data_IF_808664981069
#
_entry.id   IF_808664981069
#
_cell.length_a   1.000
_cell.length_b   1.000
_cell.length_c   1.000
_cell.angle_alpha   90.00
_cell.angle_beta   90.00
_cell.angle_gamma   90.00
#
_symmetry.space_group_name_H-M   'P 1'
#
loop_
_entity.id
_entity.type
_entity.pdbx_description
1 polymer ?
#
# COMPACT_ATOMS: atom_id res chain seq x y z
N UNK A 1 -0.38 23.29 6.81
CA UNK A 1 0.68 22.75 6.05
C UNK A 1 1.16 21.56 6.01
N UNK A 2 1.94 21.34 7.39
CA UNK A 2 2.99 19.99 7.82
C UNK A 2 2.04 18.97 7.85
N UNK A 3 0.60 19.04 7.72
CA UNK A 3 -0.14 17.60 8.06
C UNK A 3 -0.38 16.84 6.35
N UNK A 4 -0.87 17.70 5.64
CA UNK A 4 -1.19 18.14 4.43
C UNK A 4 0.23 17.37 3.93
N UNK A 5 1.25 17.85 3.83
CA UNK A 5 2.58 17.39 2.87
C UNK A 5 3.25 16.26 3.61
N UNK A 6 2.59 15.87 4.74
CA UNK A 6 3.29 14.21 5.42
C UNK A 6 2.02 13.40 4.73
N UNK A 7 0.64 13.34 4.91
CA UNK A 7 -0.20 12.39 3.46
C UNK A 7 -0.11 12.66 2.24
N UNK A 8 0.59 13.41 1.74
CA UNK A 8 0.46 13.13 0.15
C UNK A 8 2.19 12.38 0.06
N UNK A 9 3.19 12.81 0.99
CA UNK A 9 4.23 11.96 1.40
C UNK A 9 3.54 10.01 1.38
N UNK A 10 2.81 10.39 1.83
CA UNK A 10 2.64 8.45 2.39
C UNK A 10 1.74 8.06 1.22
N UNK A 11 1.33 8.88 0.36
CA UNK A 11 0.18 8.32 -0.80
C UNK A 11 1.36 7.96 -1.54
N UNK A 12 1.98 8.88 -1.90
CA UNK A 12 2.90 8.90 -3.22
C UNK A 12 4.09 7.40 -2.77
N UNK A 13 4.65 7.64 -1.26
CA UNK A 13 5.58 6.08 -1.03
C UNK A 13 4.50 4.96 -1.43
N UNK A 14 3.22 4.65 -0.94
CA UNK A 14 2.35 3.47 -1.24
C UNK A 14 2.02 3.24 -2.38
N UNK A 15 2.22 4.23 -3.62
CA UNK A 15 1.84 4.24 -4.73
C UNK A 15 2.95 3.63 -5.54
N UNK A 16 4.81 4.13 -5.07
CA UNK A 16 5.72 3.59 -5.72
C UNK A 16 5.93 1.97 -4.87
N UNK A 17 5.47 1.66 -3.79
CA UNK A 17 5.72 0.46 -3.19
C UNK A 17 4.50 -0.54 -3.81
N UNK A 18 3.84 -0.16 -4.40
CA UNK A 18 2.44 -1.05 -5.24
C UNK A 18 2.98 -1.30 -6.57
N UNK A 19 3.77 0.06 -7.47
CA UNK A 19 4.55 -0.23 -8.59
C UNK A 19 5.36 -0.88 -8.99
N UNK A 20 6.38 -1.09 -7.43
CA UNK A 20 7.64 -1.77 -7.36
C UNK A 20 6.71 -3.23 -7.33
N UNK A 21 6.01 -3.55 -6.42
CA UNK A 21 5.43 -5.03 -6.47
C UNK A 21 4.82 -5.38 -7.74
N UNK A 22 4.30 -4.34 -8.46
CA UNK A 22 3.70 -4.75 -9.68
C UNK A 22 4.65 -4.97 -10.35
N UNK A 23 5.77 -4.64 -10.97
CA UNK A 23 6.99 -4.84 -11.10
C UNK A 23 7.58 -5.86 -10.92
N UNK A 24 7.63 -6.59 -10.03
CA UNK A 24 8.20 -7.56 -10.11
C UNK A 24 8.44 -8.56 -10.82
N UNK A 25 9.84 -9.47 -10.92
CA UNK A 25 9.70 -10.03 -11.68
C UNK A 25 8.92 -11.89 -11.20
N UNK A 26 8.47 -12.03 -11.99
CA UNK A 26 7.69 -13.53 -11.73
C UNK A 26 8.47 -14.61 -10.91
N UNK A 27 9.87 -14.76 -11.09
CA UNK A 27 10.91 -15.31 -11.02
C UNK A 27 11.04 -14.98 -8.98
N UNK A 28 10.89 -14.34 -8.91
CA UNK A 28 10.42 -13.91 -7.38
C UNK A 28 9.64 -13.88 -6.64
N UNK A 29 8.56 -14.12 -7.27
CA UNK A 29 7.57 -14.79 -6.45
C UNK A 29 7.56 -16.43 -6.67
N UNK A 30 7.94 -16.71 -7.42
CA UNK A 30 8.19 -18.43 -7.83
C UNK A 30 9.57 -18.77 -6.49
N UNK A 31 10.33 -17.73 -6.44
CA UNK A 31 11.15 -18.21 -5.33
C UNK A 31 10.84 -18.41 -4.07
N UNK A 32 9.59 -17.12 -3.67
CA UNK A 32 9.18 -16.76 -1.79
C UNK A 32 8.19 -18.32 -2.25
N UNK A 33 7.64 -18.72 -3.04
CA UNK A 33 6.64 -19.84 -2.91
C UNK A 33 7.22 -21.16 -3.14
N UNK A 34 9.05 -21.13 -3.36
CA UNK A 34 9.77 -22.58 -3.37
C UNK A 34 9.92 -23.02 -2.13
N UNK A 35 10.05 -22.00 -1.28
CA UNK A 35 10.79 -22.06 -0.21
C UNK A 35 10.12 -23.22 0.46
N UNK A 36 11.14 -24.75 0.57
CA UNK A 36 10.78 -25.97 1.35
C UNK A 36 10.58 -25.72 3.25
N UNK A 37 11.78 -24.70 3.71
CA UNK A 37 11.53 -24.50 4.99
C UNK A 37 11.58 -22.86 5.01
N UNK A 38 10.57 -22.38 5.60
CA UNK A 38 10.37 -21.14 5.28
C UNK A 38 11.11 -20.39 6.41
N UNK A 39 11.81 -19.49 6.28
CA UNK A 39 12.34 -18.87 7.56
C UNK A 39 10.86 -17.93 8.37
N UNK A 40 11.20 -17.39 9.44
CA UNK A 40 10.23 -17.16 10.47
C UNK A 40 9.80 -15.39 9.70
N UNK A 41 11.01 -14.89 9.36
CA UNK A 41 10.95 -13.46 8.24
C UNK A 41 10.22 -13.30 7.36
N UNK A 42 9.84 -14.31 6.25
CA UNK A 42 9.28 -14.69 5.26
C UNK A 42 7.77 -14.88 5.65
N UNK A 43 7.87 -15.53 5.93
CA UNK A 43 6.34 -16.65 6.63
C UNK A 43 5.25 -14.93 7.29
N UNK A 44 6.17 -14.60 8.10
CA UNK A 44 5.26 -13.63 8.96
C UNK A 44 5.53 -12.14 8.01
N UNK A 45 6.03 -12.02 6.90
CA UNK A 45 6.17 -10.68 6.40
C UNK A 45 4.51 -11.29 4.83
N UNK A 46 4.61 -12.70 5.02
CA UNK A 46 3.37 -12.85 3.82
C UNK A 46 1.92 -13.00 4.82
N UNK A 47 2.36 -13.49 6.01
CA UNK A 47 0.80 -13.65 7.03
C UNK A 47 0.51 -12.05 7.23
N UNK A 48 1.40 -10.83 6.97
CA UNK A 48 0.98 -9.55 7.69
C UNK A 48 0.29 -9.08 6.11
N UNK A 49 0.88 -9.73 5.24
CA UNK A 49 0.33 -9.11 3.99
C UNK A 49 -1.14 -9.58 3.50
N UNK A 50 -0.98 -11.02 3.74
CA UNK A 50 -2.39 -11.44 3.48
C UNK A 50 -3.66 -11.07 4.64
N UNK A 51 -3.26 -11.14 5.42
CA UNK A 51 -3.85 -10.12 6.40
C UNK A 51 -4.59 -9.16 6.03
N UNK A 52 -4.03 -8.12 5.56
CA UNK A 52 -4.36 -6.45 4.92
C UNK A 52 -5.59 -6.62 3.62
N UNK A 53 -4.61 -7.81 3.20
CA UNK A 53 -5.65 -8.25 1.47
C UNK A 53 -7.09 -8.79 2.33
N UNK A 54 -6.74 -8.97 3.50
CA UNK A 54 -8.29 -9.89 4.26
C UNK A 54 -8.37 -11.47 4.54
N UNK A 55 -7.71 -11.81 4.17
CA UNK A 55 -7.59 -13.19 4.84
C UNK A 55 -7.86 -13.25 6.39
N UNK A 56 -8.21 -14.42 6.72
CA UNK A 56 -8.21 -14.87 8.16
C UNK A 56 -7.09 -15.49 8.64
N UNK A 57 -6.30 -15.17 9.58
CA UNK A 57 -4.92 -15.40 10.02
C UNK A 57 -5.03 -16.52 10.05
N UNK A 58 -5.95 -17.35 10.98
CA UNK A 58 -5.99 -18.71 10.74
C UNK A 58 -5.76 -20.07 9.89
N UNK A 59 -6.17 -19.45 8.38
CA UNK A 59 -5.92 -20.14 6.92
C UNK A 59 -3.92 -19.78 6.60
N UNK A 60 -3.35 -18.81 7.30
CA UNK A 60 -1.89 -18.37 7.14
C UNK A 60 -1.07 -18.98 7.43
N UNK A 61 -1.25 -19.64 8.68
CA UNK A 61 -0.22 -20.26 9.84
C UNK A 61 0.46 -21.66 9.22
N UNK A 62 -0.30 -22.05 8.22
CA UNK A 62 0.28 -23.29 7.63
C UNK A 62 1.00 -22.81 6.21
N UNK A 63 2.35 -23.56 5.76
CA UNK A 63 3.06 -23.00 5.16
C UNK A 63 2.49 -23.50 3.30
N UNK A 64 2.42 -24.56 3.66
CA UNK A 64 1.50 -25.45 2.23
C UNK A 64 0.84 -24.85 1.88
N UNK A 65 -0.52 -24.19 2.62
CA UNK A 65 -1.49 -23.38 2.30
C UNK A 65 -1.06 -21.75 2.08
N UNK A 66 -0.47 -21.11 2.00
CA UNK A 66 0.23 -20.10 2.08
C UNK A 66 1.00 -19.99 0.77
N UNK A 67 2.09 -21.00 0.54
CA UNK A 67 2.34 -21.27 -0.59
C UNK A 67 1.47 -21.47 -1.95
N UNK A 68 0.17 -21.90 -1.67
CA UNK A 68 -1.12 -22.36 -2.43
C UNK A 68 -1.56 -20.46 -2.83
N UNK A 69 -1.55 -19.71 -1.91
CA UNK A 69 -2.34 -18.42 -2.01
C UNK A 69 -1.16 -17.45 -3.03
N UNK A 70 0.25 -17.90 -2.53
CA UNK A 70 1.30 -17.13 -3.38
C UNK A 70 1.75 -18.06 -4.52
N UNK A 71 0.65 -18.98 -5.04
CA UNK A 71 1.04 -19.77 -6.11
C UNK A 71 -0.55 -19.22 -7.15
N UNK A 72 -1.41 -18.73 -6.57
CA UNK A 72 -2.44 -18.10 -7.03
C UNK A 72 -2.19 -16.82 -8.28
N UNK A 73 -3.06 -17.21 -9.61
CA UNK A 73 -2.81 -15.84 -10.15
C UNK A 73 -4.35 -15.13 -10.71
N UNK A 74 -3.80 -14.27 -11.87
CA UNK A 74 -5.31 -13.62 -12.18
C UNK A 74 -5.70 -12.76 -11.24
N UNK A 75 -7.28 -12.74 -10.96
CA UNK A 75 -8.03 -11.72 -10.24
C UNK A 75 -7.22 -12.21 -8.41
N UNK A 76 -6.84 -13.05 -8.11
CA UNK A 76 -6.67 -14.30 -6.87
C UNK A 76 -4.85 -13.89 -6.80
N UNK A 77 -4.42 -13.12 -7.52
CA UNK A 77 -2.87 -12.95 -7.85
C UNK A 77 -2.29 -12.12 -6.40
N UNK A 78 -1.78 -12.16 -5.79
CA UNK A 78 -0.84 -11.61 -4.99
C UNK A 78 -0.69 -10.27 -5.26
N UNK A 79 0.22 -10.10 -6.48
CA UNK A 79 0.28 -8.53 -7.19
C UNK A 79 -0.80 -8.00 -7.35
N UNK A 80 -1.85 -8.53 -7.76
CA UNK A 80 -3.18 -7.77 -8.69
C UNK A 80 -3.91 -7.54 -6.85
N UNK A 81 -3.82 -8.33 -6.34
CA UNK A 81 -4.44 -7.91 -4.84
C UNK A 81 -3.92 -6.72 -4.11
N UNK A 82 -2.47 -6.84 -3.99
CA UNK A 82 -2.29 -5.35 -3.49
C UNK A 82 -2.12 -4.41 -4.36
N UNK A 83 -2.77 -4.13 -5.40
CA UNK A 83 -2.76 -3.02 -6.31
C UNK A 83 -4.42 -2.36 -5.99
N UNK A 84 -5.04 -3.30 -6.08
CA UNK A 84 -6.31 -3.41 -5.30
C UNK A 84 -6.79 -3.14 -4.24
N UNK A 85 -5.80 -3.23 -3.39
CA UNK A 85 -5.97 -3.05 -1.82
C UNK A 85 -6.20 -1.69 -1.71
N UNK A 86 -7.24 -0.80 -0.83
CA UNK A 86 -7.34 0.16 -0.23
C UNK A 86 -7.44 0.13 0.74
N UNK A 87 -6.59 0.88 1.05
CA UNK A 87 -6.46 1.45 2.88
C UNK A 87 -7.53 1.92 3.04
N UNK A 88 -8.34 2.56 2.89
CA UNK A 88 -9.38 3.02 3.58
C UNK A 88 -10.77 2.19 4.27
N UNK A 89 -10.13 1.05 3.35
CA UNK A 89 -11.87 0.06 3.67
C UNK A 89 -10.24 -1.43 4.61
N UNK A 90 -9.54 -1.12 5.09
CA UNK A 90 -9.07 -1.83 6.43
C UNK A 90 -8.71 -1.50 7.62
N UNK A 91 -9.71 -2.39 8.06
CA UNK A 91 -9.56 -1.71 9.92
C UNK A 91 -8.53 -1.47 10.61
N UNK A 92 -8.99 -0.21 11.14
CA UNK A 92 -7.42 0.05 12.65
C UNK A 92 -6.84 -1.34 13.45
N UNK A 93 -7.82 -2.27 13.90
CA UNK A 93 -7.39 -3.25 14.71
C UNK A 93 -6.55 -4.40 13.83
N UNK A 94 -6.75 -4.58 12.27
CA UNK A 94 -5.70 -4.96 11.46
C UNK A 94 -4.49 -4.79 11.19
N UNK A 95 -4.83 -3.48 11.08
CA UNK A 95 -3.34 -2.83 10.77
C UNK A 95 -2.46 -2.59 12.33
N UNK A 96 -3.42 -2.59 13.25
CA UNK A 96 -2.23 -2.71 14.80
C UNK A 96 -1.74 -3.97 14.82
N UNK A 97 -2.75 -5.00 14.36
CA UNK A 97 -2.11 -6.46 14.18
C UNK A 97 -1.13 -6.49 13.40
N UNK A 98 -1.21 -6.37 12.35
CA UNK A 98 0.26 -5.92 11.26
C UNK A 98 1.41 -5.32 11.78
N UNK A 99 1.14 -4.33 12.02
CA UNK A 99 2.15 -3.40 12.98
C UNK A 99 2.80 -3.89 14.38
N UNK A 100 1.85 -5.53 14.88
CA UNK A 100 3.04 -6.04 15.89
C UNK A 100 3.57 -7.32 15.01
N UNK A 101 2.75 -7.92 14.15
CA UNK A 101 3.67 -8.76 13.42
C UNK A 101 5.33 -8.45 13.14
N UNK A 102 5.04 -6.94 12.61
CA UNK A 102 5.61 -6.90 11.45
C UNK A 102 7.32 -5.98 12.27
N UNK A 103 6.95 -5.56 13.69
CA UNK A 103 8.07 -4.67 14.48
C UNK A 103 8.47 -5.57 15.35
N UNK A 104 8.56 -6.72 14.96
CA UNK A 104 9.36 -7.96 15.11
C UNK A 104 11.06 -7.95 14.24
N UNK A 105 11.16 -7.57 12.75
CA UNK A 105 11.93 -7.18 12.68
C UNK A 105 12.44 -5.57 11.91
N UNK A 106 13.68 -5.62 11.17
CA UNK A 106 13.66 -4.13 10.15
C UNK A 106 13.59 -4.95 8.68
N UNK A 107 13.50 -3.61 7.70
CA UNK A 107 13.93 -4.34 6.32
C UNK A 107 14.95 -4.93 6.08
N UNK A 108 16.23 -4.45 6.88
CA UNK A 108 17.41 -4.92 6.11
C UNK A 108 17.65 -6.30 6.66
N UNK A 109 17.40 -6.90 7.45
CA UNK A 109 17.04 -8.58 7.62
C UNK A 109 16.08 -8.91 7.38
N UNK A 110 15.13 -8.82 6.27
CA UNK A 110 14.44 -9.49 5.65
C UNK A 110 14.74 -9.18 4.32
N UNK A 111 15.57 -7.85 4.02
CA UNK A 111 16.31 -8.23 2.52
C UNK A 111 17.24 -9.36 2.28
N UNK A 112 18.11 -8.91 3.24
CA UNK A 112 19.03 -9.96 3.52
C UNK A 112 18.81 -11.97 3.59
N UNK A 113 17.07 -12.24 4.05
CA UNK A 113 16.75 -13.13 3.57
C UNK A 113 16.10 -13.48 2.21
N UNK A 114 15.11 -12.41 1.99
CA UNK A 114 14.70 -12.06 0.72
C UNK A 114 13.94 -11.05 0.27
N UNK A 115 14.72 -10.73 -0.88
CA UNK A 115 14.79 -9.43 -1.61
C UNK A 115 13.13 -9.18 -2.04
N UNK A 116 12.64 -10.65 -2.13
CA UNK A 116 11.55 -10.48 -2.61
C UNK A 116 10.35 -10.14 -1.40
N UNK A 117 10.70 -10.63 -0.54
CA UNK A 117 9.58 -10.36 0.93
C UNK A 117 10.07 -9.03 1.09
N UNK A 118 11.03 -8.51 1.20
CA UNK A 118 11.12 -7.36 1.27
C UNK A 118 10.49 -5.91 1.37
N UNK A 119 9.92 -5.91 -0.07
CA UNK A 119 9.09 -5.35 -0.88
C UNK A 119 7.57 -5.58 -0.44
N UNK A 120 7.64 -6.97 -0.09
CA UNK A 120 6.34 -6.71 0.77
C UNK A 120 6.41 -6.29 2.39
N UNK A 121 7.13 -6.61 2.60
CA UNK A 121 7.06 -6.04 4.02
C UNK A 121 7.33 -4.34 4.15
N UNK A 122 7.69 -3.90 3.42
CA UNK A 122 8.32 -2.45 3.23
C UNK A 122 6.53 -1.73 2.66
N UNK A 123 5.90 -1.93 1.91
CA UNK A 123 3.87 -2.05 1.53
C UNK A 123 3.16 -2.89 2.80
N UNK A 124 3.38 -3.75 3.47
CA UNK A 124 2.83 -3.82 4.51
C UNK A 124 2.95 -2.79 5.68
N UNK A 125 4.35 -2.37 6.26
CA UNK A 125 4.33 -1.73 7.14
C UNK A 125 3.82 0.01 6.69
N UNK A 126 3.96 0.44 5.55
CA UNK A 126 3.80 1.57 5.01
C UNK A 126 2.06 1.51 4.96
N UNK A 127 1.47 0.74 4.71
CA UNK A 127 0.01 0.36 4.93
C UNK A 127 -0.63 0.57 5.81
N UNK A 128 0.15 -0.49 6.97
CA UNK A 128 -0.82 -0.23 8.31
C UNK A 128 -0.62 0.85 9.14
N UNK A 129 1.16 1.87 8.43
CA UNK A 129 1.31 2.79 9.02
C UNK A 129 0.08 4.11 8.36
N UNK A 130 -0.49 4.15 7.38
CA UNK A 130 -1.59 4.94 6.97
C UNK A 130 -2.63 4.39 7.18
N UNK A 131 -3.34 3.11 7.66
CA UNK A 131 -4.23 3.28 8.50
C UNK A 131 -3.86 4.09 9.78
N UNK A 132 -3.06 3.42 10.22
CA UNK A 132 -3.47 4.05 12.17
C UNK A 132 -2.86 5.73 11.78
N UNK A 133 -2.42 6.14 11.15
CA UNK A 133 -2.12 7.64 10.94
C UNK A 133 -3.56 8.33 10.84
N UNK A 134 -4.44 7.73 10.02
CA UNK A 134 -5.44 8.21 9.74
C UNK A 134 -6.73 8.37 10.50
N UNK A 135 -6.62 6.98 11.36
CA UNK A 135 -7.23 6.95 12.58
C UNK A 135 -6.76 7.68 13.36
N UNK A 136 -6.24 7.98 13.82
CA UNK A 136 -5.13 9.33 14.53
C UNK A 136 -6.29 10.26 14.41
N UNK A 137 -5.75 10.70 12.95
CA UNK A 137 -6.14 12.19 12.52
C UNK A 137 -7.87 12.43 12.58
N UNK A 138 -8.94 11.09 12.35
CA UNK A 138 -9.95 11.01 12.56
C UNK A 138 -10.66 11.70 14.04
N UNK A 139 -10.13 10.86 14.66
CA UNK A 139 -9.59 10.39 16.33
C UNK A 139 -9.82 12.04 17.11
N UNK A 140 -8.60 12.89 16.20
CA UNK A 140 -8.15 14.29 16.56
C UNK A 140 -9.50 15.45 16.16
N UNK A 141 -10.22 14.62 14.98
CA UNK A 141 -11.24 15.90 14.11
C UNK A 141 -10.97 16.48 13.13
N UNK A 142 -9.55 15.72 12.48
CA UNK A 142 -9.07 15.98 11.56
C UNK A 142 -9.85 16.11 9.91
N UNK A 143 -10.93 17.13 9.74
CA UNK A 143 -11.62 16.02 8.40
C UNK A 143 -10.70 16.73 7.36
N UNK A 144 -10.03 16.03 5.88
CA UNK A 144 -9.95 16.12 4.74
C UNK A 144 -10.87 17.41 4.12
N UNK A 145 -12.02 17.80 4.80
CA UNK A 145 -13.19 18.71 3.90
C UNK A 145 -12.95 19.94 3.45
N UNK A 146 -11.36 20.55 4.20
CA UNK A 146 -11.00 21.63 3.91
C UNK A 146 -10.41 21.74 2.33
N UNK A 147 -10.04 20.54 1.54
CA UNK A 147 -9.52 20.66 0.04
C UNK A 147 -10.47 20.59 -1.06
N UNK A 148 -11.74 21.14 -0.72
CA UNK A 148 -12.65 21.32 -2.42
C UNK A 148 -12.92 22.72 -2.06
N UNK A 149 -12.12 23.13 -2.72
CA UNK A 149 -12.31 24.93 -2.68
C UNK A 149 -11.20 25.15 -4.23
N UNK A 150 -10.66 24.72 -5.14
CA UNK A 150 -9.53 24.96 -6.03
C UNK A 150 -9.89 24.76 -7.17
N UNK A 151 -11.29 24.28 -7.82
CA UNK A 151 -11.65 24.61 -9.69
C UNK A 151 -12.80 26.66 -9.31
N UNK A 152 -11.79 27.26 -9.32
CA UNK A 152 -12.52 28.51 -9.99
C UNK A 152 -12.71 28.46 -11.50
N UNK A 153 -13.90 27.91 -11.93
CA UNK A 153 -14.26 28.62 -12.55
C UNK A 153 -13.82 29.66 -13.58
N UNK A 154 -12.78 29.76 -14.54
CA UNK A 154 -12.37 30.89 -15.07
C UNK A 154 -13.64 30.88 -16.29
N UNK A 155 -15.23 32.27 -16.04
CA UNK A 155 -15.68 32.20 -17.20
C UNK A 155 -14.75 33.40 -17.97
N UNK A 156 -14.43 32.84 -19.06
CA UNK A 156 -14.02 33.60 -20.35
C UNK A 156 -14.67 34.49 -20.82
N UNK A 157 -14.99 35.23 -20.63
CA UNK A 157 -15.68 36.55 -21.46
C UNK A 157 -14.98 37.17 -22.42
N UNK A 158 -15.07 36.56 -23.47
CA UNK A 158 -14.03 37.24 -24.65
C UNK A 158 -15.04 38.37 -24.91
N UNK A 159 -14.47 39.68 -24.48
CA UNK A 159 -15.41 41.05 -25.10
C UNK A 159 -14.41 41.38 -26.61
N UNK A 160 -14.99 41.16 -27.60
CA UNK A 160 -14.56 41.25 -29.11
C UNK A 160 -14.16 42.66 -28.60
N UNK A 161 -12.77 43.13 -28.49
CA UNK A 161 -12.67 44.60 -29.00
C UNK A 161 -12.08 44.63 -30.16
N UNK A 162 -12.24 45.42 -31.61
CA UNK A 162 -11.89 44.97 -32.27
C UNK A 162 -10.70 46.60 -32.67
N UNK A 163 -9.99 46.73 -32.43
CA UNK A 163 -8.99 47.95 -32.70
C UNK A 163 -8.28 47.75 -34.21
N UNK A 164 -8.55 48.44 -35.42
CA UNK A 164 -8.45 48.64 -36.47
C UNK A 164 -7.78 49.84 -36.69
N UNK A 165 -6.67 49.76 -37.08
CA UNK A 165 -5.47 51.07 -36.65
C UNK A 165 -4.59 50.81 -38.60
N UNK A 166 -5.16 51.10 -39.47
CA UNK A 166 -4.35 52.15 -40.70
C UNK A 166 -5.55 52.81 -41.58
N UNK A 167 -5.29 53.93 -41.55
CA UNK A 167 -3.47 54.60 -42.06
C UNK A 167 -3.97 56.40 -42.34
#
# INVERSE_FOLDING_TARGET
MAAANKMLLSLKRLKRLKDEILNLKQSTVAEIRSYSKHTPHVHKVMIATYILLGNKESELKDWKKMQALIGKTGKEGMKRRVMEADPNKIRPETATKVKGILSAFDLEQVRDVSAGAAIFFAWSSATEEDVLERERQRAEGITPTELKGGHKNIKTDITSGSLTITN
#
